data_IF_777779533730
#
_entry.id   IF_777779533730
#
_cell.length_a   1.000
_cell.length_b   1.000
_cell.length_c   1.000
_cell.angle_alpha   90.00
_cell.angle_beta   90.00
_cell.angle_gamma   90.00
#
_symmetry.space_group_name_H-M   'P 1'
#
loop_
_entity.id
_entity.type
_entity.pdbx_description
1 polymer ?
#
# COMPACT_ATOMS: atom_id res chain seq x y z
N UNK A 1 59.16 -75.33 -34.48
CA UNK A 1 58.14 -76.18 -33.81
C UNK A 1 57.76 -75.53 -32.27
N UNK A 2 57.04 -74.58 -31.91
CA UNK A 2 57.04 -73.62 -30.75
C UNK A 2 55.86 -73.14 -30.58
N UNK A 3 55.21 -73.78 -29.74
CA UNK A 3 53.96 -73.69 -29.47
C UNK A 3 53.48 -72.38 -28.36
N UNK A 4 52.63 -71.27 -28.90
CA UNK A 4 52.53 -70.40 -27.89
C UNK A 4 51.16 -70.65 -26.86
N UNK A 5 51.51 -70.24 -25.69
CA UNK A 5 50.22 -70.51 -25.15
C UNK A 5 49.66 -68.85 -24.09
N UNK A 6 48.79 -68.78 -24.99
CA UNK A 6 48.33 -67.18 -24.30
C UNK A 6 47.14 -67.54 -22.83
N UNK A 7 47.78 -67.10 -22.15
CA UNK A 7 47.27 -66.81 -20.77
C UNK A 7 46.04 -65.73 -20.82
N UNK A 8 44.49 -66.32 -20.48
CA UNK A 8 43.25 -65.52 -20.71
C UNK A 8 43.23 -64.80 -19.21
N UNK A 9 43.67 -63.90 -19.01
CA UNK A 9 43.28 -63.08 -17.69
C UNK A 9 42.15 -62.17 -17.71
N UNK A 10 41.19 -63.06 -16.71
CA UNK A 10 39.85 -62.21 -16.39
C UNK A 10 39.96 -61.11 -15.54
N UNK A 11 39.51 -60.22 -16.00
CA UNK A 11 39.51 -59.23 -15.08
C UNK A 11 37.97 -59.56 -14.44
N UNK A 12 37.88 -59.35 -13.81
CA UNK A 12 36.50 -59.11 -13.14
C UNK A 12 35.98 -57.96 -12.32
N UNK A 13 35.22 -57.10 -12.76
CA UNK A 13 35.08 -55.88 -12.51
C UNK A 13 33.65 -55.85 -11.22
N UNK A 14 34.12 -55.63 -10.45
CA UNK A 14 33.16 -55.08 -9.18
C UNK A 14 32.51 -53.97 -9.40
N UNK A 15 31.21 -54.32 -10.03
CA UNK A 15 30.02 -52.85 -9.72
C UNK A 15 30.31 -52.51 -8.53
N UNK A 16 30.65 -51.35 -7.73
CA UNK A 16 29.99 -51.37 -6.40
C UNK A 16 28.82 -50.54 -6.43
N UNK A 17 27.61 -51.29 -6.45
CA UNK A 17 26.47 -50.45 -6.40
C UNK A 17 26.28 -49.69 -5.26
N UNK A 18 26.44 -48.44 -5.64
CA UNK A 18 25.74 -46.76 -4.42
C UNK A 18 24.77 -47.32 -4.86
N UNK A 19 24.23 -47.70 -3.40
CA UNK A 19 22.79 -47.82 -3.26
C UNK A 19 22.33 -45.99 -2.81
N UNK A 20 21.78 -45.35 -3.70
CA UNK A 20 21.07 -44.36 -3.76
C UNK A 20 19.89 -44.55 -2.42
N UNK A 21 19.81 -43.91 -1.31
CA UNK A 21 19.26 -44.06 -0.35
C UNK A 21 17.94 -43.08 -1.09
N UNK A 22 16.93 -43.31 -1.23
CA UNK A 22 15.72 -42.16 -1.85
C UNK A 22 15.07 -42.05 -0.71
N UNK A 23 15.67 -40.46 -0.03
CA UNK A 23 15.30 -39.96 1.01
C UNK A 23 13.40 -39.99 0.76
N UNK A 24 12.95 -40.80 0.97
CA UNK A 24 11.24 -40.55 1.41
C UNK A 24 10.92 -38.74 1.52
N UNK A 25 10.49 -38.33 0.85
CA UNK A 25 9.96 -36.62 1.52
C UNK A 25 9.15 -36.81 2.00
N UNK A 26 8.79 -36.76 3.24
CA UNK A 26 7.46 -36.77 4.33
C UNK A 26 6.46 -36.09 2.74
N UNK A 27 5.00 -36.56 3.51
CA UNK A 27 4.08 -35.61 3.02
C UNK A 27 3.31 -34.43 3.19
N UNK A 28 3.40 -33.55 2.51
CA UNK A 28 3.41 -32.18 3.74
C UNK A 28 1.54 -31.63 3.03
N UNK A 29 1.48 -31.00 3.71
CA UNK A 29 0.18 -30.17 3.83
C UNK A 29 0.42 -28.35 4.13
N UNK A 30 0.21 -27.45 3.32
CA UNK A 30 0.14 -26.51 3.00
C UNK A 30 -1.13 -25.52 2.80
N UNK A 31 -1.08 -24.78 4.59
CA UNK A 31 -2.54 -23.59 4.38
C UNK A 31 -2.22 -22.10 4.43
N UNK A 32 -2.57 -21.47 4.06
CA UNK A 32 -2.73 -20.01 4.18
C UNK A 32 -3.98 -19.58 4.54
N UNK A 33 -4.19 -18.76 5.36
CA UNK A 33 -5.14 -17.55 6.20
C UNK A 33 -4.68 -16.51 5.93
N UNK A 34 -5.84 -15.33 6.11
CA UNK A 34 -6.29 -14.25 6.16
C UNK A 34 -6.47 -13.64 7.79
N UNK A 35 -6.20 -13.00 8.68
CA UNK A 35 -6.78 -12.44 9.76
C UNK A 35 -6.80 -10.68 9.26
N UNK A 36 -7.88 -10.17 10.34
CA UNK A 36 -8.50 -9.07 9.42
C UNK A 36 -9.22 -7.74 10.06
N UNK A 37 -8.86 -7.15 10.89
CA UNK A 37 -9.39 -5.52 11.82
C UNK A 37 -9.99 -4.72 11.05
N UNK A 38 -10.94 -4.58 11.68
CA UNK A 38 -11.57 -2.85 11.41
C UNK A 38 -11.26 -1.89 12.61
N UNK A 39 -11.13 -0.89 11.71
CA UNK A 39 -11.16 0.25 12.83
C UNK A 39 -11.18 1.59 12.31
N UNK A 40 -11.83 2.88 13.03
CA UNK A 40 -12.13 4.11 12.66
C UNK A 40 -10.67 4.41 12.79
N UNK A 41 -10.47 5.02 12.25
CA UNK A 41 -9.30 6.05 11.71
C UNK A 41 -9.33 7.32 12.90
N UNK A 42 -7.66 7.54 13.10
CA UNK A 42 -7.70 8.79 14.50
C UNK A 42 -7.14 10.09 13.73
N UNK A 43 -6.83 9.81 12.74
CA UNK A 43 -5.89 10.84 12.24
C UNK A 43 -6.30 11.31 10.76
N UNK A 44 -7.02 12.29 10.23
CA UNK A 44 -6.53 13.04 8.88
C UNK A 44 -5.37 13.77 8.12
N UNK A 45 -4.70 13.05 6.73
CA UNK A 45 -4.19 13.77 6.17
C UNK A 45 -5.13 14.42 4.82
N UNK A 46 -4.73 15.77 5.44
CA UNK A 46 -5.57 16.86 4.14
C UNK A 46 -4.45 17.44 3.15
N UNK A 47 -4.52 17.43 2.22
CA UNK A 47 -3.37 18.24 1.57
C UNK A 47 -4.05 19.41 0.28
N UNK A 48 -3.35 20.38 0.31
CA UNK A 48 -4.10 21.74 0.00
C UNK A 48 -2.78 21.42 -0.70
N UNK A 49 -2.66 22.58 -2.02
CA UNK A 49 -2.04 23.66 -2.87
C UNK A 49 -2.01 25.36 -2.79
N UNK A 50 -1.38 25.79 -2.95
CA UNK A 50 -0.92 27.11 -3.40
C UNK A 50 -1.00 27.41 -4.70
N UNK A 51 -1.79 27.49 -5.90
CA UNK A 51 -0.49 28.30 -7.12
C UNK A 51 -1.01 29.59 -7.80
N UNK A 52 -0.03 30.43 -8.49
CA UNK A 52 -0.15 31.95 -8.70
C UNK A 52 0.71 31.26 -9.95
N UNK A 53 -0.08 32.85 -10.40
CA UNK A 53 0.36 32.57 -12.56
C UNK A 53 0.46 34.02 -12.48
N UNK A 54 1.70 34.53 -13.52
CA UNK A 54 1.91 35.62 -13.73
C UNK A 54 3.01 35.86 -14.63
N UNK A 55 3.32 36.68 -15.29
CA UNK A 55 4.82 37.33 -16.07
C UNK A 55 5.84 37.38 -15.73
N UNK A 56 5.95 37.95 -14.42
CA UNK A 56 7.03 37.58 -14.33
C UNK A 56 7.58 36.58 -12.62
N UNK A 57 8.71 35.91 -12.70
CA UNK A 57 9.21 34.74 -12.38
C UNK A 57 9.00 35.02 -10.81
N UNK A 58 9.62 36.21 -10.54
CA UNK A 58 10.50 36.80 -8.78
C UNK A 58 8.83 37.17 -8.45
N UNK A 59 7.83 37.52 -8.84
CA UNK A 59 5.85 37.84 -8.42
C UNK A 59 5.33 36.45 -8.12
N UNK A 60 5.66 36.03 -9.19
CA UNK A 60 5.13 34.89 -9.14
C UNK A 60 5.39 33.99 -7.97
N UNK A 61 6.46 33.78 -7.67
CA UNK A 61 7.00 33.12 -6.31
C UNK A 61 7.04 34.15 -5.30
N UNK A 62 6.80 35.40 -5.20
CA UNK A 62 6.68 36.02 -4.03
C UNK A 62 5.39 35.85 -3.78
N UNK A 63 4.22 36.03 -4.50
CA UNK A 63 2.86 36.04 -4.15
C UNK A 63 2.62 34.54 -3.70
N UNK A 64 2.98 33.42 -4.19
CA UNK A 64 2.88 32.23 -4.02
C UNK A 64 3.63 31.84 -2.41
N UNK A 65 4.72 32.13 -2.10
CA UNK A 65 4.94 32.30 -0.28
C UNK A 65 4.39 33.13 -0.02
N UNK A 66 3.93 34.12 -0.12
CA UNK A 66 2.92 35.39 0.94
C UNK A 66 1.29 34.54 1.26
N UNK A 67 1.05 34.13 0.22
CA UNK A 67 -0.27 33.06 0.52
C UNK A 67 -0.25 31.63 0.98
N UNK A 68 1.03 31.13 1.16
CA UNK A 68 1.39 29.86 1.84
C UNK A 68 1.24 30.31 3.19
N UNK A 69 2.13 31.06 3.47
CA UNK A 69 2.20 31.55 4.86
C UNK A 69 1.16 32.43 5.59
N UNK A 70 0.20 32.68 5.01
CA UNK A 70 -1.12 33.13 5.29
C UNK A 70 -1.87 32.20 5.80
N UNK A 71 -1.88 30.77 4.84
CA UNK A 71 -2.34 29.10 4.72
C UNK A 71 -2.16 28.89 6.21
N UNK A 72 -0.87 29.30 6.54
CA UNK A 72 0.26 28.13 7.33
C UNK A 72 -0.42 28.68 8.57
N UNK A 73 -0.07 30.19 8.63
CA UNK A 73 -0.59 31.29 9.93
C UNK A 73 -2.21 30.81 10.18
N UNK A 74 -2.95 30.62 9.44
CA UNK A 74 -4.73 30.55 9.66
C UNK A 74 -4.61 29.08 10.13
N UNK A 75 -4.17 27.97 9.77
CA UNK A 75 -4.19 26.67 10.57
C UNK A 75 -3.52 26.83 11.76
N UNK A 76 -2.28 27.53 11.57
CA UNK A 76 -1.62 27.12 13.45
C UNK A 76 -3.09 28.05 14.09
N UNK A 77 -3.66 29.39 13.73
CA UNK A 77 -4.59 29.54 14.62
C UNK A 77 -5.94 28.97 15.17
N UNK A 78 -6.04 27.33 14.01
CA UNK A 78 -6.94 26.69 14.82
C UNK A 78 -6.38 25.77 15.15
N UNK A 79 -4.59 26.29 16.15
CA UNK A 79 -4.72 24.78 16.90
C UNK A 79 -3.79 23.52 16.55
N UNK A 80 -3.35 23.82 15.01
CA UNK A 80 -3.02 22.85 14.20
C UNK A 80 -0.96 23.34 14.56
N UNK A 81 -0.46 22.24 15.07
CA UNK A 81 0.76 22.75 15.73
C UNK A 81 2.01 22.74 14.37
N UNK A 82 3.12 23.57 13.93
CA UNK A 82 3.40 23.41 12.95
C UNK A 82 4.43 22.20 12.58
N UNK A 83 4.89 21.30 13.58
CA UNK A 83 5.52 20.13 13.19
C UNK A 83 4.51 18.87 12.47
N UNK A 84 2.71 19.68 12.58
CA UNK A 84 2.17 18.72 11.93
C UNK A 84 1.81 19.27 10.31
N UNK A 85 2.13 20.63 9.89
CA UNK A 85 2.16 21.31 8.87
C UNK A 85 3.46 20.97 7.97
N UNK A 86 3.25 19.56 7.13
CA UNK A 86 4.35 19.87 6.07
C UNK A 86 4.28 20.25 4.33
N UNK A 87 5.26 20.76 3.95
CA UNK A 87 5.70 21.67 2.80
C UNK A 87 5.91 19.81 1.80
N UNK A 88 5.12 19.96 0.91
CA UNK A 88 5.06 18.36 0.06
C UNK A 88 5.77 18.59 -1.40
N UNK A 89 5.72 19.61 -2.14
CA UNK A 89 6.49 20.41 -3.15
C UNK A 89 5.88 21.68 -3.39
N UNK A 90 7.31 22.47 -3.97
CA UNK A 90 7.60 23.66 -4.44
C UNK A 90 8.01 23.14 -5.79
N UNK A 91 6.95 23.70 -6.42
CA UNK A 91 7.11 23.60 -8.07
C UNK A 91 7.05 25.22 -8.74
N UNK A 92 7.88 25.59 -9.74
CA UNK A 92 7.80 26.42 -10.80
C UNK A 92 7.87 26.07 -12.20
N UNK A 93 6.76 26.16 -13.19
CA UNK A 93 6.64 26.12 -14.21
C UNK A 93 7.06 26.97 -15.05
N UNK A 94 7.43 27.26 -16.25
CA UNK A 94 7.70 28.75 -17.57
C UNK A 94 6.31 28.23 -18.23
N UNK A 95 5.22 29.13 -18.49
CA UNK A 95 4.43 28.59 -19.80
C UNK A 95 4.45 29.06 -20.86
N UNK A 96 4.87 28.25 -21.87
CA UNK A 96 5.10 28.76 -22.86
C UNK A 96 3.67 28.91 -23.96
N UNK A 97 3.97 30.01 -25.17
CA UNK A 97 3.38 30.13 -26.00
C UNK A 97 2.58 29.11 -26.90
N UNK A 98 1.20 28.48 -27.34
CA UNK A 98 1.24 27.66 -27.91
C UNK A 98 1.85 27.76 -29.41
N UNK A 99 2.14 26.76 -29.88
CA UNK A 99 2.96 25.91 -31.40
C UNK A 99 1.89 26.32 -32.29
N UNK A 100 2.10 26.96 -33.08
CA UNK A 100 1.02 27.27 -34.00
C UNK A 100 0.35 25.95 -35.01
N UNK A 101 -0.88 25.53 -35.36
CA UNK A 101 -0.76 24.34 -36.23
C UNK A 101 0.17 24.73 -37.57
N UNK A 102 0.80 23.89 -37.82
CA UNK A 102 1.55 23.64 -39.39
C UNK A 102 0.52 24.00 -40.07
N UNK A 103 0.62 24.40 -41.71
CA UNK A 103 -0.04 23.94 -42.34
C UNK A 103 1.11 23.02 -43.47
N UNK A 104 0.35 22.14 -44.42
CA UNK A 104 1.34 21.10 -44.82
C UNK A 104 2.08 21.67 -45.76
N UNK A 105 3.71 21.56 -45.72
CA UNK A 105 4.50 22.08 -46.86
C UNK A 105 5.12 23.65 -45.96
N UNK A 106 5.03 24.09 -45.08
CA UNK A 106 5.54 25.26 -44.15
C UNK A 106 7.11 24.63 -43.74
N UNK A 107 8.12 25.42 -44.56
CA UNK A 107 9.40 24.93 -43.48
C UNK A 107 9.34 25.20 -41.87
N UNK A 108 10.23 24.13 -41.63
CA UNK A 108 10.53 24.23 -40.28
C UNK A 108 11.10 25.57 -39.62
N UNK A 109 10.17 26.28 -39.16
CA UNK A 109 11.45 27.49 -38.47
C UNK A 109 11.46 26.95 -37.09
N UNK A 110 12.96 26.31 -36.61
CA UNK A 110 13.15 26.59 -35.42
C UNK A 110 13.59 27.70 -34.04
N UNK A 111 12.40 28.36 -34.21
CA UNK A 111 12.53 29.21 -33.08
C UNK A 111 12.07 28.67 -32.00
N UNK A 112 12.49 28.79 -30.53
CA UNK A 112 12.78 28.55 -29.32
C UNK A 112 11.25 29.07 -28.65
N UNK A 113 10.05 27.99 -28.10
CA UNK A 113 9.39 28.21 -27.37
C UNK A 113 9.25 30.01 -26.88
N UNK A 114 8.18 30.77 -26.82
CA UNK A 114 8.61 32.08 -26.43
C UNK A 114 7.56 31.93 -24.98
N UNK A 115 8.44 32.27 -23.90
CA UNK A 115 7.47 31.87 -22.00
C UNK A 115 6.77 33.37 -22.65
N UNK A 116 5.07 32.67 -22.24
CA UNK A 116 4.32 33.99 -21.51
C UNK A 116 4.20 34.36 -20.35
N UNK A 117 4.54 33.28 -19.19
CA UNK A 117 4.73 33.48 -18.19
C UNK A 117 5.07 33.01 -17.11
N UNK A 118 5.25 32.74 -15.86
CA UNK A 118 5.41 31.07 -15.20
C UNK A 118 4.07 31.21 -13.63
N UNK A 119 4.02 29.87 -13.87
CA UNK A 119 2.96 29.21 -12.89
C UNK A 119 3.58 28.34 -11.92
N UNK A 120 3.49 29.39 -10.13
CA UNK A 120 4.04 28.48 -9.16
C UNK A 120 3.33 27.85 -8.58
N UNK A 121 3.71 26.52 -8.11
CA UNK A 121 2.65 25.82 -7.18
C UNK A 121 3.15 25.34 -6.21
N UNK A 122 2.72 25.41 -4.90
CA UNK A 122 2.70 24.95 -3.40
C UNK A 122 2.37 24.25 -2.81
N UNK A 123 2.48 22.81 -2.24
CA UNK A 123 1.56 21.49 -2.19
C UNK A 123 2.28 21.93 -0.31
N UNK A 124 1.32 21.59 0.50
CA UNK A 124 0.72 21.39 1.99
C UNK A 124 0.35 20.47 2.46
N UNK A 125 1.02 19.88 3.71
CA UNK A 125 0.15 18.26 4.16
C UNK A 125 -0.33 18.81 5.44
N UNK A 126 -1.24 18.39 5.86
CA UNK A 126 -1.70 18.83 7.37
C UNK A 126 -2.23 17.39 7.84
N UNK A 127 -1.86 17.53 9.18
CA UNK A 127 -2.23 16.45 9.67
C UNK A 127 -3.14 16.76 11.07
N UNK A 128 -4.06 16.35 10.79
CA UNK A 128 -5.34 16.70 11.75
C UNK A 128 -5.83 15.81 12.98
N UNK A 129 -5.20 15.30 13.92
CA UNK A 129 -5.92 14.53 14.96
C UNK A 129 -7.09 14.51 15.69
N UNK A 130 -8.23 15.69 15.48
CA UNK A 130 -9.23 16.17 15.99
C UNK A 130 -10.01 16.11 14.96
N UNK A 131 -10.57 14.75 14.64
CA UNK A 131 -11.27 14.70 13.32
C UNK A 131 -12.70 15.52 13.02
N UNK A 132 -13.14 16.26 13.98
CA UNK A 132 -14.32 16.88 14.07
C UNK A 132 -13.88 17.89 13.40
N UNK A 133 -12.21 18.74 13.62
CA UNK A 133 -12.31 19.66 12.66
C UNK A 133 -11.83 19.72 11.11
N UNK A 134 -11.48 18.49 10.91
CA UNK A 134 -11.11 18.44 9.04
C UNK A 134 -11.94 19.33 8.77
N UNK A 135 -13.24 19.46 9.18
CA UNK A 135 -14.21 20.22 7.79
C UNK A 135 -13.26 21.92 7.99
N UNK A 136 -13.87 21.82 9.06
CA UNK A 136 -13.07 23.76 9.47
C UNK A 136 -11.77 23.86 8.95
N UNK A 137 -10.74 22.67 9.16
CA UNK A 137 -9.63 23.67 8.70
C UNK A 137 -9.32 23.30 6.92
N UNK A 138 -10.64 22.51 6.00
CA UNK A 138 -10.33 22.48 4.85
C UNK A 138 -11.12 24.07 4.56
N UNK A 139 -11.87 24.69 5.21
CA UNK A 139 -12.66 25.70 4.68
C UNK A 139 -11.82 27.22 5.15
N UNK A 140 -11.17 26.65 6.54
CA UNK A 140 -10.11 27.88 6.50
C UNK A 140 -8.65 28.59 5.79
N UNK A 141 -8.26 26.91 5.42
CA UNK A 141 -6.98 27.10 4.76
C UNK A 141 -7.54 27.75 3.05
N UNK A 142 -8.73 27.10 2.32
CA UNK A 142 -9.57 27.75 1.53
C UNK A 142 -9.43 29.45 1.57
N UNK A 143 -10.13 30.24 2.64
CA UNK A 143 -10.17 31.12 2.54
C UNK A 143 -9.12 31.85 2.84
N UNK A 144 -8.06 31.17 3.59
CA UNK A 144 -6.72 31.72 3.46
C UNK A 144 -5.93 31.87 2.34
N UNK A 145 -5.66 31.19 1.20
CA UNK A 145 -5.47 31.43 -0.12
C UNK A 145 -5.09 29.75 -0.65
N UNK A 146 -5.41 29.26 -0.17
CA UNK A 146 -5.32 27.78 -0.89
C UNK A 146 -6.43 27.50 -1.76
N UNK A 147 -5.78 27.40 -3.21
CA UNK A 147 -6.78 27.39 -4.21
C UNK A 147 -7.12 26.02 -4.90
N UNK A 148 -6.04 24.59 -4.31
CA UNK A 148 -6.29 23.99 -4.53
C UNK A 148 -6.62 22.93 -3.32
N UNK A 149 -7.67 21.88 -3.62
CA UNK A 149 -7.83 21.13 -2.18
C UNK A 149 -7.44 19.38 -3.05
N UNK A 150 -6.55 19.06 -2.68
CA UNK A 150 -6.32 17.93 -3.30
C UNK A 150 -6.58 16.30 -2.49
N UNK A 151 -7.41 16.43 -1.47
CA UNK A 151 -8.05 15.32 -1.39
C UNK A 151 -7.79 15.08 0.59
N UNK A 152 -8.27 13.79 1.11
CA UNK A 152 -8.26 13.64 2.29
C UNK A 152 -7.78 12.33 2.06
N UNK A 153 -6.55 12.04 3.09
CA UNK A 153 -6.57 10.56 3.70
C UNK A 153 -6.42 10.41 5.09
N UNK A 154 -7.33 9.27 5.45
CA UNK A 154 -7.73 8.49 7.06
C UNK A 154 -6.82 7.89 6.89
N UNK A 155 -6.31 7.98 8.35
CA UNK A 155 -5.48 6.93 8.67
C UNK A 155 -5.36 6.51 9.98
N UNK A 156 -4.68 5.49 10.63
CA UNK A 156 -4.42 5.19 12.01
C UNK A 156 -2.61 5.48 11.75
N UNK A 157 -2.75 6.20 13.13
CA UNK A 157 -1.28 6.15 13.28
C UNK A 157 -0.24 5.35 13.67
N UNK A 158 -0.86 4.30 14.23
CA UNK A 158 -0.11 3.26 15.43
C UNK A 158 -0.99 1.97 14.62
N UNK A 159 -0.46 1.30 13.47
CA UNK A 159 -1.32 0.29 12.92
C UNK A 159 -0.96 -0.95 13.47
N UNK A 160 0.09 -1.15 14.17
CA UNK A 160 1.01 -2.29 14.74
C UNK A 160 0.28 -3.20 15.75
N UNK A 161 -0.32 -2.99 16.53
CA UNK A 161 -0.57 -3.29 17.35
C UNK A 161 -2.18 -3.75 17.23
N UNK A 162 -2.76 -3.34 16.13
CA UNK A 162 -3.67 -4.03 14.82
C UNK A 162 -3.30 -5.08 13.74
N UNK A 163 -1.90 -4.66 13.56
CA UNK A 163 -1.09 -5.69 12.94
C UNK A 163 -1.21 -7.15 13.13
N UNK A 164 -0.68 -7.14 15.19
CA UNK A 164 -0.53 -8.17 15.56
C UNK A 164 -1.65 -8.93 15.93
N UNK A 165 -2.54 -8.00 16.19
CA UNK A 165 -4.28 -8.86 16.41
C UNK A 165 -4.51 -9.44 15.02
N UNK A 166 -4.60 -8.72 13.84
CA UNK A 166 -4.58 -9.06 12.55
C UNK A 166 -3.90 -10.97 12.42
N UNK A 167 -2.42 -10.80 12.63
CA UNK A 167 -1.46 -12.35 12.51
C UNK A 167 -2.13 -13.00 13.45
N UNK A 168 -1.98 -12.84 14.52
CA UNK A 168 -2.56 -13.61 15.55
C UNK A 168 -4.17 -14.12 15.39
N UNK A 169 -5.08 -13.54 14.26
CA UNK A 169 -6.08 -14.16 13.65
C UNK A 169 -5.76 -14.98 12.60
N UNK A 170 -4.99 -14.24 11.78
CA UNK A 170 -4.68 -15.48 10.73
C UNK A 170 -4.24 -16.89 11.18
N UNK A 171 -3.31 -16.75 12.03
CA UNK A 171 -2.21 -17.62 12.19
C UNK A 171 -3.81 -18.69 13.31
N UNK A 172 -4.65 -18.55 13.93
CA UNK A 172 -5.43 -19.08 14.40
C UNK A 172 -6.29 -19.95 13.49
N UNK A 173 -6.66 -19.05 12.50
CA UNK A 173 -7.78 -19.47 11.16
C UNK A 173 -6.78 -20.53 10.47
N UNK A 174 -5.82 -19.99 10.01
CA UNK A 174 -4.55 -21.12 9.17
C UNK A 174 -4.61 -22.86 9.73
N UNK A 175 -4.49 -22.40 11.29
CA UNK A 175 -4.44 -23.59 12.11
C UNK A 175 -5.95 -24.68 12.05
N UNK A 176 -6.76 -23.87 12.05
CA UNK A 176 -8.11 -24.54 12.50
C UNK A 176 -8.51 -25.35 10.44
N UNK A 177 -8.19 -24.49 9.67
CA UNK A 177 -8.30 -25.12 8.49
C UNK A 177 -7.50 -26.32 8.01
N UNK A 178 -5.77 -26.06 8.55
CA UNK A 178 -5.22 -27.74 8.80
C UNK A 178 -5.85 -28.76 9.21
N UNK A 179 -6.22 -28.80 10.46
CA UNK A 179 -6.97 -29.30 11.37
C UNK A 179 -8.19 -29.94 10.67
N UNK A 180 -9.15 -28.92 9.81
CA UNK A 180 -10.95 -29.31 9.22
C UNK A 180 -9.95 -30.59 8.25
N UNK A 181 -8.80 -30.01 7.46
CA UNK A 181 -8.71 -30.65 6.07
C UNK A 181 -7.86 -31.72 6.78
N UNK A 182 -7.24 -31.96 7.36
CA UNK A 182 -6.62 -33.55 8.34
C UNK A 182 -7.46 -34.39 8.29
N UNK A 183 -8.51 -33.82 9.25
CA UNK A 183 -9.62 -34.51 9.23
C UNK A 183 -10.85 -35.37 8.46
N UNK A 184 -11.25 -34.23 7.47
CA UNK A 184 -11.78 -34.47 5.85
C UNK A 184 -11.51 -35.33 5.12
N UNK A 185 -9.95 -35.76 4.98
CA UNK A 185 -9.13 -36.18 4.46
C UNK A 185 -8.68 -37.77 5.30
N UNK A 186 -8.99 -38.08 6.33
CA UNK A 186 -8.58 -39.34 7.24
C UNK A 186 -6.85 -39.50 7.71
N UNK A 187 -6.81 -37.77 7.46
CA UNK A 187 -4.84 -37.69 8.21
C UNK A 187 -4.90 -37.21 9.27
N UNK A 188 -3.60 -37.06 10.03
CA UNK A 188 -3.11 -36.45 11.30
C UNK A 188 -2.01 -35.47 10.65
N UNK A 189 -1.86 -34.65 11.45
CA UNK A 189 -0.90 -33.17 11.47
C UNK A 189 0.33 -33.96 12.56
N UNK A 190 1.11 -33.93 11.36
CA UNK A 190 2.46 -34.86 12.45
C UNK A 190 3.47 -33.41 13.13
N UNK A 191 4.11 -32.57 12.71
CA UNK A 191 4.68 -31.69 12.82
C UNK A 191 4.38 -30.08 12.31
N UNK A 192 4.83 -29.21 12.78
CA UNK A 192 4.45 -27.77 12.02
C UNK A 192 6.00 -27.77 10.81
N UNK A 193 6.15 -27.84 10.22
CA UNK A 193 7.46 -27.48 9.49
C UNK A 193 7.94 -26.42 8.92
N UNK A 194 7.17 -25.64 9.09
CA UNK A 194 7.67 -23.75 8.40
C UNK A 194 6.01 -23.05 8.90
N UNK A 195 6.56 -22.03 9.08
CA UNK A 195 5.53 -20.95 9.78
C UNK A 195 5.86 -19.93 8.41
N UNK A 196 5.10 -19.04 7.73
CA UNK A 196 5.63 -18.24 7.22
C UNK A 196 4.53 -17.14 7.05
N UNK A 197 4.93 -15.58 7.48
CA UNK A 197 4.36 -14.61 7.55
C UNK A 197 4.08 -13.95 6.13
N UNK A 198 3.36 -13.90 5.50
CA UNK A 198 2.58 -13.05 4.33
C UNK A 198 3.11 -11.85 4.54
N UNK A 199 3.47 -10.79 4.17
CA UNK A 199 3.54 -9.50 4.44
C UNK A 199 2.92 -8.32 4.78
N UNK A 200 2.56 -7.57 5.62
CA UNK A 200 1.41 -6.69 5.91
C UNK A 200 0.99 -5.94 4.54
N UNK A 201 -0.26 -6.41 3.48
CA UNK A 201 -1.28 -5.49 2.79
C UNK A 201 -1.93 -4.82 3.64
N UNK A 202 -1.64 -3.47 4.48
CA UNK A 202 -2.64 -2.34 4.37
C UNK A 202 -3.44 -2.01 3.03
N UNK A 203 -4.65 -2.50 2.59
CA UNK A 203 -5.59 -1.26 1.36
C UNK A 203 -5.23 -0.11 1.60
N UNK A 204 -4.80 0.78 0.66
CA UNK A 204 -5.33 1.72 0.60
C UNK A 204 -6.77 2.29 0.89
N UNK A 205 -7.08 3.47 1.48
CA UNK A 205 -8.89 3.47 2.13
C UNK A 205 -9.35 3.31 0.76
N UNK A 206 -10.13 2.32 0.08
CA UNK A 206 -11.09 2.40 -1.21
C UNK A 206 -12.07 3.15 -0.55
N UNK A 207 -12.12 4.39 -0.99
CA UNK A 207 -13.39 5.44 -0.56
C UNK A 207 -14.74 4.29 -1.55
N UNK A 208 -15.21 3.80 -0.52
CA UNK A 208 -16.57 3.29 -1.32
C UNK A 208 -17.67 5.30 -0.79
N UNK A 209 -18.15 5.64 -1.73
CA UNK A 209 -19.07 6.52 -1.63
C UNK A 209 -20.06 5.64 -1.78
N UNK A 210 -20.07 4.76 -0.29
CA UNK A 210 -21.70 4.25 -0.45
C UNK A 210 -22.60 5.50 -0.28
N UNK A 211 -23.54 5.73 -0.97
CA UNK A 211 -24.94 6.38 -1.38
C UNK A 211 -25.35 6.67 0.14
N UNK A 212 -24.81 7.66 1.14
CA UNK A 212 -25.19 7.66 2.46
C UNK A 212 -26.41 8.61 1.96
N UNK A 213 -27.56 8.69 1.82
CA UNK A 213 -28.31 9.47 2.06
C UNK A 213 -28.73 10.49 1.56
N UNK A 214 -29.32 11.07 0.49
CA UNK A 214 -30.12 12.12 -0.09
C UNK A 214 -31.08 12.41 0.65
N UNK A 215 -31.32 12.31 1.91
CA UNK A 215 -32.58 12.83 3.07
C UNK A 215 -32.56 13.79 4.25
N UNK A 216 -31.58 14.33 3.98
CA UNK A 216 -30.92 15.78 5.30
C UNK A 216 -30.68 16.96 4.42
N UNK A 217 -31.46 17.20 3.35
CA UNK A 217 -31.62 18.77 2.74
C UNK A 217 -32.62 19.68 3.69
N UNK A 218 -32.04 19.98 5.02
CA UNK A 218 -33.21 20.81 5.07
C UNK A 218 -32.50 21.35 7.20
N UNK A 219 -31.17 21.29 6.70
CA UNK A 219 -30.70 22.56 7.98
C UNK A 219 -29.46 23.16 7.57
N UNK A 220 -30.26 24.20 7.42
CA UNK A 220 -29.24 25.47 6.59
C UNK A 220 -28.40 25.57 8.42
N UNK A 221 -26.51 25.27 8.52
CA UNK A 221 -26.50 25.96 9.25
C UNK A 221 -24.91 26.07 9.29
N UNK A 222 -23.81 26.98 9.01
CA UNK A 222 -22.69 26.82 8.78
C UNK A 222 -22.13 25.73 8.49
N UNK A 223 -22.08 25.82 7.24
CA UNK A 223 -21.52 24.97 5.90
C UNK A 223 -19.79 24.57 6.47
N UNK A 224 -19.51 23.90 7.22
CA UNK A 224 -18.52 22.73 6.67
C UNK A 224 -19.16 21.87 5.77
N UNK A 225 -18.31 21.44 4.63
CA UNK A 225 -18.68 20.47 3.77
C UNK A 225 -18.29 19.00 4.88
N UNK A 226 -19.69 18.47 4.93
CA UNK A 226 -19.38 17.02 5.38
C UNK A 226 -18.33 15.97 5.30
N UNK A 227 -17.89 15.42 5.88
CA UNK A 227 -16.86 14.81 5.61
C UNK A 227 -16.76 13.40 6.68
N UNK A 228 -17.62 12.79 6.18
CA UNK A 228 -16.96 11.05 6.74
C UNK A 228 -16.11 10.14 6.81
N UNK A 229 -15.46 9.89 7.97
CA UNK A 229 -14.13 8.55 7.96
C UNK A 229 -14.79 7.27 7.50
N UNK A 230 -14.49 6.77 6.94
CA UNK A 230 -14.78 5.46 7.01
C UNK A 230 -13.97 4.55 7.39
N UNK A 231 -14.26 2.92 7.58
CA UNK A 231 -13.25 2.36 8.18
C UNK A 231 -11.72 1.60 7.83
N UNK A 232 -11.00 1.73 8.51
CA UNK A 232 -9.24 1.16 8.11
C UNK A 232 -9.85 -0.53 8.23
N UNK A 233 -9.02 -0.78 7.29
CA UNK A 233 -8.63 -2.39 7.41
C UNK A 233 -7.43 -2.59 7.19
N UNK A 234 -7.34 -3.37 8.54
CA UNK A 234 -5.43 -3.80 8.64
C UNK A 234 -5.46 -5.31 8.55
N UNK A 235 -4.58 -5.83 7.32
CA UNK A 235 -4.52 -7.51 7.09
C UNK A 235 -3.64 -7.77 7.39
N UNK A 236 -3.62 -9.53 7.84
CA UNK A 236 -2.25 -10.26 7.92
C UNK A 236 -2.34 -11.46 7.08
N UNK A 237 -1.58 -12.17 6.93
CA UNK A 237 -1.44 -13.24 6.13
C UNK A 237 -0.43 -14.17 7.09
N UNK A 238 -1.05 -15.83 7.21
CA UNK A 238 -0.20 -16.79 7.68
C UNK A 238 -0.06 -18.05 6.93
N UNK A 239 0.95 -18.36 6.23
CA UNK A 239 0.76 -19.81 5.63
C UNK A 239 1.73 -20.80 6.72
N UNK A 240 1.27 -22.02 6.86
CA UNK A 240 1.58 -22.90 7.82
C UNK A 240 1.70 -23.95 6.37
N UNK A 241 3.15 -24.65 6.21
CA UNK A 241 3.32 -26.28 5.91
C UNK A 241 3.16 -27.15 7.52
N UNK A 242 3.07 -28.34 7.19
CA UNK A 242 2.73 -29.54 8.14
C UNK A 242 3.28 -30.48 7.42
N UNK A 243 3.99 -31.32 8.07
CA UNK A 243 4.02 -32.63 7.42
C UNK A 243 2.64 -33.56 8.33
N UNK A 244 1.97 -34.44 7.64
CA UNK A 244 1.31 -34.51 7.48
C UNK A 244 1.28 -36.59 7.34
N UNK A 245 0.55 -37.47 7.94
CA UNK A 245 0.77 -38.79 7.92
C UNK A 245 -0.84 -39.92 8.51
N UNK A 246 -1.24 -40.88 7.45
CA UNK A 246 -2.24 -41.05 8.23
C UNK A 246 -3.08 -41.55 9.55
N UNK A 247 -4.18 -41.29 9.73
CA UNK A 247 -4.42 -41.41 11.04
C UNK A 247 -4.75 -42.68 11.33
N UNK A 248 -4.73 -42.61 12.86
CA UNK A 248 -4.15 -44.43 13.35
C UNK A 248 -5.35 -45.49 13.29
N UNK A 249 -6.09 -45.48 11.87
CA UNK A 249 -6.47 -46.42 11.78
C UNK A 249 -6.40 -47.46 10.62
N UNK A 250 -5.36 -47.01 9.44
CA UNK A 250 -5.44 -47.23 8.73
C UNK A 250 -3.83 -47.96 8.22
N UNK A 251 -3.50 -48.68 9.66
CA UNK A 251 -2.12 -49.61 9.51
C UNK A 251 -2.37 -50.46 9.13
N UNK A 252 -3.18 -51.18 8.23
CA UNK A 252 -3.59 -52.73 8.09
C UNK A 252 -4.30 -52.94 7.10
N UNK A 253 -3.54 -52.80 6.06
CA UNK A 253 -4.26 -53.68 4.16
C UNK A 253 -2.49 -54.36 3.61
N UNK A 254 -2.59 -55.61 3.72
CA UNK A 254 -1.93 -56.02 3.17
C UNK A 254 -0.74 -55.94 1.86
#
# INVERSE_FOLDING_TARGET
MKILAIALMGILSATVAWGHEEKVEPATMNVSAHGQIQLAPDTAIVNFSVETAGESFEQVVSDNRDRMQQVMAALSRLGIPEERLQTTSFDVTPQYAPTPRRRPNEPVKHEPPKILGYTARNGIRVEVRDLDKVGAVADRALKAGANHFNGIQWIVRDQHPMYLQALAQAAKKAKEKAQTLAQSLDLRLVKLLTVQEGGSHVPAPRQSFAKANMLMADRVAESSVPMSPGEIKVQAQVSLLYEIGPSSGMMDLP
#
